data_IF_844438162165
#
_entry.id   IF_844438162165
#
_cell.length_a   1.000
_cell.length_b   1.000
_cell.length_c   1.000
_cell.angle_alpha   90.00
_cell.angle_beta   90.00
_cell.angle_gamma   90.00
#
_symmetry.space_group_name_H-M   'P 1'
#
loop_
_entity.id
_entity.type
_entity.pdbx_description
1 polymer ?
#
# COMPACT_ATOMS: atom_id res chain seq x y z
N UNK A 1 43.95 -6.47 38.24
CA UNK A 1 42.93 -7.33 37.94
C UNK A 1 41.79 -6.92 37.76
N UNK A 2 41.61 -6.25 36.48
CA UNK A 2 40.43 -6.27 35.56
C UNK A 2 40.50 -6.77 34.29
N UNK A 3 40.38 -7.58 33.81
CA UNK A 3 40.66 -8.04 32.15
C UNK A 3 39.52 -7.19 31.27
N UNK A 4 39.87 -6.57 30.44
CA UNK A 4 38.71 -5.91 29.55
C UNK A 4 38.85 -7.19 28.57
N UNK A 5 36.73 -7.75 28.52
CA UNK A 5 36.74 -8.74 27.47
C UNK A 5 36.17 -8.00 26.50
N UNK A 6 36.50 -8.03 25.46
CA UNK A 6 36.43 -7.15 24.13
C UNK A 6 35.80 -8.79 23.47
N UNK A 7 34.82 -9.00 23.29
CA UNK A 7 34.41 -9.96 22.57
C UNK A 7 34.59 -9.54 21.02
N UNK A 8 35.12 -9.62 20.18
CA UNK A 8 35.04 -9.55 19.06
C UNK A 8 34.64 -10.43 18.73
N UNK A 9 32.97 -10.50 18.19
CA UNK A 9 32.15 -11.28 17.19
C UNK A 9 33.00 -11.42 15.63
N UNK A 10 33.31 -12.48 15.43
CA UNK A 10 33.89 -12.55 13.90
C UNK A 10 32.76 -12.63 12.81
N UNK A 11 32.02 -12.47 13.29
CA UNK A 11 30.67 -11.89 12.07
C UNK A 11 30.15 -10.65 12.46
N UNK A 12 31.21 -10.39 11.62
CA UNK A 12 30.40 -9.09 10.40
C UNK A 12 30.20 -9.66 9.26
N UNK A 13 29.11 -9.13 9.56
CA UNK A 13 27.56 -9.40 8.51
C UNK A 13 28.22 -8.69 7.37
N UNK A 14 28.14 -8.58 6.10
CA UNK A 14 28.93 -7.63 5.50
C UNK A 14 27.98 -6.85 5.38
N UNK A 15 27.93 -5.19 6.26
CA UNK A 15 26.90 -4.45 4.96
C UNK A 15 26.64 -4.62 3.91
N UNK A 16 25.91 -4.65 3.42
CA UNK A 16 25.17 -4.83 2.06
C UNK A 16 25.10 -3.39 2.19
N UNK A 17 26.07 -2.50 1.20
CA UNK A 17 25.65 -1.56 0.55
C UNK A 17 24.24 -1.63 -0.01
N UNK A 18 23.46 -1.56 0.56
CA UNK A 18 21.86 -1.30 0.21
C UNK A 18 22.14 0.04 -0.42
N UNK A 19 22.73 0.06 -1.96
CA UNK A 19 22.69 1.57 -2.82
C UNK A 19 21.30 1.45 -3.02
N UNK A 20 20.62 2.20 -2.24
CA UNK A 20 18.98 2.34 -2.80
C UNK A 20 18.97 2.76 -4.34
N UNK A 21 18.48 2.29 -4.94
CA UNK A 21 18.50 2.21 -6.45
C UNK A 21 17.79 3.76 -6.51
N UNK A 22 17.03 4.27 -6.16
CA UNK A 22 16.50 5.46 -5.87
C UNK A 22 16.38 6.59 -4.20
N UNK A 23 17.34 7.62 -4.26
CA UNK A 23 17.05 7.82 -2.69
C UNK A 23 15.73 8.65 -3.02
N UNK A 24 14.98 8.43 -2.23
CA UNK A 24 13.57 8.98 -2.17
C UNK A 24 13.61 9.46 -0.84
N UNK A 25 13.46 11.25 -1.05
CA UNK A 25 13.19 11.74 0.37
C UNK A 25 12.43 12.69 0.31
N UNK A 26 11.12 12.81 0.99
CA UNK A 26 10.09 13.56 1.05
C UNK A 26 10.17 14.46 2.38
N UNK A 27 9.55 15.60 2.11
CA UNK A 27 9.12 16.26 3.49
C UNK A 27 7.88 16.63 3.86
N UNK A 28 7.00 16.11 4.96
CA UNK A 28 5.47 16.60 4.99
C UNK A 28 5.73 17.96 5.21
N UNK A 29 4.13 17.99 4.22
CA UNK A 29 3.94 19.33 3.99
C UNK A 29 3.19 19.64 5.20
N UNK A 30 3.04 21.01 5.68
CA UNK A 30 1.73 21.99 6.94
C UNK A 30 0.42 21.35 5.84
N UNK A 31 -0.29 20.57 7.20
CA UNK A 31 -2.09 20.74 6.80
C UNK A 31 -2.19 22.11 6.38
N UNK A 32 -1.70 23.00 6.65
CA UNK A 32 -2.72 24.21 6.27
C UNK A 32 -2.33 24.81 5.04
N UNK A 33 -0.67 23.76 4.23
CA UNK A 33 -0.61 23.97 2.77
C UNK A 33 -1.21 23.62 1.69
N UNK A 34 -1.88 24.11 1.22
CA UNK A 34 -2.66 23.34 -0.01
C UNK A 34 -2.27 22.45 -1.10
N UNK A 35 -3.15 21.29 -1.22
CA UNK A 35 -2.62 20.84 -2.15
C UNK A 35 -1.66 20.57 -3.65
N UNK A 36 -0.66 20.65 -4.18
CA UNK A 36 -0.10 21.10 -5.16
C UNK A 36 -0.82 19.60 -6.47
N UNK A 37 -1.86 20.51 -7.09
CA UNK A 37 -2.94 20.10 -8.22
C UNK A 37 -1.63 20.15 -9.29
N UNK A 38 -0.51 20.58 -9.81
CA UNK A 38 0.15 20.76 -10.98
C UNK A 38 0.05 19.69 -11.41
N UNK A 39 0.30 19.58 -13.14
CA UNK A 39 1.04 18.48 -13.83
C UNK A 39 0.48 16.91 -13.64
N UNK A 40 -1.02 17.39 -12.93
CA UNK A 40 -1.77 16.51 -13.09
C UNK A 40 -2.51 15.43 -14.53
N UNK A 41 -2.56 14.12 -14.73
CA UNK A 41 -2.78 13.71 -16.05
C UNK A 41 -4.61 14.22 -16.74
N UNK A 42 -5.09 14.00 -17.80
CA UNK A 42 -6.16 14.02 -18.18
C UNK A 42 -6.97 13.08 -17.30
N UNK A 43 -8.54 13.09 -17.15
CA UNK A 43 -9.40 12.00 -16.64
C UNK A 43 -9.36 11.36 -17.34
N UNK A 44 -9.32 11.11 -18.55
CA UNK A 44 -9.10 9.98 -19.28
C UNK A 44 -7.74 9.19 -19.26
N UNK A 45 -6.51 9.94 -19.41
CA UNK A 45 -5.03 9.00 -18.93
C UNK A 45 -5.59 8.57 -17.54
N UNK A 46 -6.41 9.51 -16.30
CA UNK A 46 -5.85 8.89 -14.89
C UNK A 46 -7.36 8.00 -14.92
N UNK A 47 -8.43 7.66 -15.51
CA UNK A 47 -9.32 6.17 -15.73
C UNK A 47 -8.70 4.92 -16.19
N UNK A 48 -7.88 5.61 -17.33
CA UNK A 48 -7.04 4.14 -17.92
C UNK A 48 -5.80 3.57 -16.79
N UNK A 49 -4.96 4.43 -16.23
CA UNK A 49 -4.42 4.25 -15.14
C UNK A 49 -4.95 2.99 -13.60
N UNK A 50 -6.38 3.42 -13.54
CA UNK A 50 -7.31 2.89 -12.54
C UNK A 50 -7.67 1.89 -12.98
N UNK A 51 -7.99 1.69 -13.88
CA UNK A 51 -9.01 0.58 -14.85
C UNK A 51 -7.87 -0.47 -15.01
N UNK A 52 -6.68 -0.35 -15.87
CA UNK A 52 -5.61 -1.07 -16.09
C UNK A 52 -4.65 -1.80 -15.29
N UNK A 53 -4.28 -1.41 -14.18
CA UNK A 53 -3.00 -1.56 -13.40
C UNK A 53 -3.15 -1.86 -11.95
N UNK A 54 -3.84 -1.63 -11.28
CA UNK A 54 -4.57 -1.86 -9.84
C UNK A 54 -4.98 -3.25 -9.91
N UNK A 55 -5.94 -3.73 -10.87
CA UNK A 55 -6.81 -5.07 -10.63
C UNK A 55 -6.74 -5.87 -11.07
N UNK A 56 -5.23 -6.07 -11.64
CA UNK A 56 -4.28 -7.09 -12.09
C UNK A 56 -3.79 -8.58 -10.60
N UNK A 57 -3.74 -7.66 -9.65
CA UNK A 57 -2.47 -8.14 -8.90
C UNK A 57 -3.12 -7.90 -7.01
N UNK A 58 -3.59 -6.39 -6.96
CA UNK A 58 -4.45 -6.29 -5.52
C UNK A 58 -5.39 -5.57 -5.24
N UNK A 59 -6.21 -5.76 -4.52
CA UNK A 59 -7.81 -5.26 -4.40
C UNK A 59 -7.51 -4.65 -3.29
N UNK A 60 -6.90 -3.26 -3.71
CA UNK A 60 -6.98 -2.27 -2.48
C UNK A 60 -7.71 -1.51 -1.91
N UNK A 61 -8.95 -1.61 -3.22
CA UNK A 61 -9.78 -0.14 -2.87
C UNK A 61 -11.38 -0.57 -3.69
N UNK A 62 -12.04 0.03 -3.18
CA UNK A 62 -13.17 0.04 -3.76
C UNK A 62 -13.38 0.67 -5.20
N UNK A 63 -13.60 0.44 -6.42
CA UNK A 63 -12.79 1.14 -7.76
C UNK A 63 -14.44 2.25 -8.36
N UNK A 64 -15.56 1.25 -7.76
CA UNK A 64 -16.49 2.26 -8.30
C UNK A 64 -16.61 3.80 -7.64
N UNK A 65 -16.34 3.52 -5.95
CA UNK A 65 -16.41 5.10 -4.91
C UNK A 65 -14.92 5.68 -5.14
N UNK A 66 -14.16 5.28 -5.61
CA UNK A 66 -12.81 6.03 -6.19
C UNK A 66 -13.17 6.42 -7.96
N UNK A 67 -13.91 5.66 -8.36
CA UNK A 67 -13.90 6.56 -10.16
C UNK A 67 -15.02 7.79 -9.64
N UNK A 68 -15.81 7.62 -9.10
CA UNK A 68 -16.79 8.55 -8.49
C UNK A 68 -16.41 9.78 -7.78
N UNK A 69 -15.31 9.50 -6.61
CA UNK A 69 -14.29 11.05 -6.63
C UNK A 69 -13.53 11.62 -7.57
N UNK A 70 -13.05 10.75 -8.40
CA UNK A 70 -11.97 11.23 -9.15
C UNK A 70 -13.01 12.24 -10.36
N UNK A 71 -14.05 11.71 -10.74
CA UNK A 71 -14.82 12.77 -11.23
C UNK A 71 -15.24 13.72 -10.87
N UNK A 72 -16.22 13.14 -9.61
CA UNK A 72 -15.98 14.74 -9.02
C UNK A 72 -14.99 16.20 -8.55
N UNK A 73 -13.70 15.25 -8.69
CA UNK A 73 -12.63 16.24 -8.35
C UNK A 73 -11.73 16.62 -10.24
N UNK A 74 -12.14 16.44 -11.01
CA UNK A 74 -12.16 17.03 -12.66
C UNK A 74 -13.45 17.80 -12.43
N UNK A 75 -14.40 17.59 -12.01
CA UNK A 75 -15.67 18.60 -12.53
C UNK A 75 -16.09 19.43 -11.76
N UNK A 76 -15.65 19.72 -10.61
CA UNK A 76 -15.69 20.83 -9.55
C UNK A 76 -14.56 21.74 -9.38
N UNK A 77 -14.31 22.41 -8.28
CA UNK A 77 -12.99 22.89 -7.86
C UNK A 77 -11.95 21.99 -7.50
N UNK A 78 -10.83 21.40 -8.17
CA UNK A 78 -10.13 20.40 -7.79
C UNK A 78 -9.89 20.56 -7.00
N UNK A 79 -8.96 21.88 -6.38
CA UNK A 79 -8.48 22.58 -5.16
C UNK A 79 -9.07 22.52 -4.13
N UNK A 80 -10.32 23.16 -4.03
CA UNK A 80 -11.31 22.50 -2.94
C UNK A 80 -11.33 20.96 -2.54
N UNK A 81 -12.12 20.31 -3.44
CA UNK A 81 -12.11 18.80 -3.50
C UNK A 81 -10.79 18.17 -2.80
N UNK A 82 -9.21 18.42 -3.21
CA UNK A 82 -8.52 18.06 -2.65
C UNK A 82 -7.88 18.72 -1.24
N UNK A 83 -8.33 19.65 -1.01
CA UNK A 83 -8.13 20.41 0.12
C UNK A 83 -9.39 19.79 1.31
N UNK A 84 -10.45 19.51 1.23
CA UNK A 84 -11.48 19.13 1.83
C UNK A 84 -11.34 17.21 2.19
N UNK A 85 -10.64 16.63 0.85
CA UNK A 85 -10.55 15.32 0.72
C UNK A 85 -9.25 14.81 0.74
N UNK A 86 -8.38 15.24 1.76
CA UNK A 86 -6.88 15.10 1.93
C UNK A 86 -6.54 13.79 1.55
N UNK A 87 -6.84 12.16 2.34
CA UNK A 87 -6.27 11.48 2.17
C UNK A 87 -6.80 10.81 0.91
N UNK A 88 -7.90 11.47 0.49
CA UNK A 88 -8.23 10.79 -0.39
C UNK A 88 -7.15 11.33 -1.71
N UNK A 89 -6.93 12.38 -1.99
CA UNK A 89 -6.10 12.66 -2.77
C UNK A 89 -4.81 12.14 -2.55
N UNK A 90 -4.13 11.80 -1.55
CA UNK A 90 -3.51 10.86 -1.18
C UNK A 90 -3.41 9.52 -2.03
N UNK A 91 -4.54 9.43 -1.51
CA UNK A 91 -4.99 8.03 -2.74
C UNK A 91 -4.91 8.16 -3.86
N UNK A 92 -5.28 8.90 -4.44
CA UNK A 92 -5.26 9.40 -5.97
C UNK A 92 -3.96 9.22 -6.42
N UNK A 93 -3.02 10.25 -5.97
CA UNK A 93 -1.92 10.58 -6.42
C UNK A 93 -0.84 9.40 -6.06
N UNK A 94 -0.70 8.30 -5.23
CA UNK A 94 -0.44 7.13 -5.38
C UNK A 94 -0.51 6.27 -6.58
N UNK A 95 -2.39 5.97 -6.63
CA UNK A 95 -2.80 5.35 -8.14
C UNK A 95 -1.82 5.93 -9.20
N UNK A 96 -1.52 6.89 -8.94
CA UNK A 96 -0.91 7.58 -10.48
C UNK A 96 0.40 7.35 -10.41
N UNK A 97 1.13 7.26 -9.25
CA UNK A 97 2.53 6.69 -8.64
C UNK A 97 2.83 5.13 -9.28
N UNK A 98 1.50 4.35 -8.63
CA UNK A 98 1.93 3.25 -9.29
C UNK A 98 2.15 2.77 -11.09
N UNK A 99 0.57 3.16 -11.02
CA UNK A 99 0.32 3.34 -12.50
C UNK A 99 1.22 3.58 -13.35
N UNK A 100 1.85 4.92 -13.52
CA UNK A 100 3.18 5.40 -14.23
C UNK A 100 4.53 4.33 -14.16
N UNK A 101 4.70 4.12 -13.16
CA UNK A 101 6.36 3.19 -12.91
C UNK A 101 5.83 1.74 -13.43
N UNK A 102 4.05 1.25 -13.21
CA UNK A 102 3.88 0.20 -14.54
C UNK A 102 4.08 0.47 -15.96
N UNK A 103 3.35 1.60 -16.39
CA UNK A 103 3.31 2.20 -18.31
C UNK A 103 5.10 2.16 -18.88
N UNK A 104 5.23 2.95 -17.57
CA UNK A 104 6.81 3.49 -18.26
C UNK A 104 7.50 2.62 -17.66
N UNK A 105 8.06 1.64 -18.61
CA UNK A 105 9.38 1.43 -17.86
C UNK A 105 10.43 1.99 -18.63
N UNK A 106 10.36 3.36 -18.40
CA UNK A 106 11.48 4.04 -18.60
C UNK A 106 12.95 4.07 -17.66
N UNK A 107 13.70 3.15 -18.30
CA UNK A 107 15.30 2.70 -17.80
C UNK A 107 16.11 4.84 -17.47
N UNK A 108 15.25 5.57 -17.12
CA UNK A 108 15.74 7.02 -16.49
C UNK A 108 16.29 6.46 -14.92
N UNK A 109 18.04 6.49 -15.32
CA UNK A 109 18.50 6.02 -13.90
C UNK A 109 18.43 7.55 -12.73
N UNK A 110 17.67 8.49 -13.30
CA UNK A 110 17.60 9.66 -12.20
C UNK A 110 16.46 9.54 -11.39
N UNK A 111 15.19 8.85 -11.51
CA UNK A 111 14.03 8.46 -11.02
C UNK A 111 13.08 8.01 -11.63
N UNK A 112 12.22 6.72 -11.03
CA UNK A 112 11.46 6.02 -11.43
C UNK A 112 10.06 6.86 -11.99
N UNK A 113 9.28 6.52 -12.90
CA UNK A 113 8.34 7.00 -13.43
C UNK A 113 7.11 6.97 -12.20
N UNK A 114 6.88 7.92 -12.39
CA UNK A 114 5.51 8.20 -10.93
C UNK A 114 6.04 8.98 -9.65
N UNK A 115 7.22 8.69 -9.82
CA UNK A 115 8.38 9.17 -8.59
C UNK A 115 7.25 10.82 -8.15
N UNK A 116 7.36 11.53 -9.01
CA UNK A 116 6.69 12.87 -8.58
C UNK A 116 5.78 13.22 -7.70
N UNK A 117 4.65 12.11 -8.27
CA UNK A 117 3.35 11.83 -7.55
C UNK A 117 3.69 11.29 -5.98
N UNK A 118 4.35 10.04 -6.29
CA UNK A 118 4.73 9.80 -4.77
C UNK A 118 5.33 10.68 -3.83
N UNK A 119 5.92 11.35 -4.25
CA UNK A 119 7.27 12.05 -3.27
C UNK A 119 5.43 13.22 -2.90
N UNK A 120 4.87 13.82 -3.96
CA UNK A 120 3.61 14.49 -3.61
C UNK A 120 2.90 13.90 -2.22
N UNK A 121 2.46 12.48 -2.64
CA UNK A 121 1.45 11.87 -2.37
C UNK A 121 2.51 11.41 -0.57
N UNK A 122 3.26 11.32 -0.50
CA UNK A 122 3.97 11.15 0.93
C UNK A 122 4.25 12.29 1.74
N UNK A 123 4.51 13.27 0.86
CA UNK A 123 4.57 14.74 1.73
C UNK A 123 3.15 15.04 2.40
N UNK A 124 2.40 14.71 1.10
CA UNK A 124 0.66 15.16 2.08
C UNK A 124 0.05 13.56 3.21
N UNK A 125 0.44 12.96 3.67
CA UNK A 125 0.37 11.66 3.91
C UNK A 125 0.18 12.34 5.62
N UNK A 126 -1.10 12.29 6.31
CA UNK A 126 -0.55 12.42 7.67
C UNK A 126 -0.01 11.59 8.49
N UNK A 127 0.07 12.40 9.80
CA UNK A 127 1.11 11.05 10.68
C UNK A 127 0.05 10.46 11.37
N UNK A 128 0.95 9.20 11.84
CA UNK A 128 0.09 8.29 12.50
C UNK A 128 -1.03 8.56 13.33
N UNK A 129 -1.27 9.25 14.08
CA UNK A 129 -2.19 9.74 15.07
C UNK A 129 -3.34 10.01 14.22
N UNK A 130 -3.05 10.95 13.55
CA UNK A 130 -4.52 11.28 12.72
C UNK A 130 -5.08 9.89 11.50
N UNK A 131 -4.06 9.41 10.88
CA UNK A 131 -4.26 8.13 9.88
C UNK A 131 -5.06 7.49 10.61
N UNK A 132 -5.34 6.92 12.09
CA UNK A 132 -6.04 6.06 12.50
C UNK A 132 -7.64 6.44 12.77
N UNK A 133 -7.89 7.76 12.54
CA UNK A 133 -8.99 7.75 12.52
C UNK A 133 -9.80 7.80 11.11
N UNK A 134 -9.22 7.73 10.05
CA UNK A 134 -9.58 8.05 8.75
C UNK A 134 -10.19 6.51 8.53
N UNK A 135 -10.02 5.49 9.18
CA UNK A 135 -10.59 4.00 8.96
C UNK A 135 -9.98 3.35 7.66
N UNK A 136 -10.78 2.69 7.09
CA UNK A 136 -10.35 1.91 5.66
C UNK A 136 -9.60 2.06 4.94
N UNK A 137 -10.07 3.88 4.86
CA UNK A 137 -8.92 4.74 3.61
C UNK A 137 -7.99 4.47 3.71
N UNK A 138 -7.47 4.74 5.29
CA UNK A 138 -5.70 4.89 5.67
C UNK A 138 -5.27 3.53 5.69
N UNK A 139 -6.06 2.68 5.41
CA UNK A 139 -5.38 1.15 5.08
C UNK A 139 -5.10 0.65 4.22
N UNK A 140 -5.89 1.34 2.94
CA UNK A 140 -5.56 1.35 1.69
C UNK A 140 -4.54 1.93 0.94
N UNK A 141 -4.50 3.43 1.46
CA UNK A 141 -3.39 4.40 1.07
C UNK A 141 -2.02 4.02 1.57
N UNK A 142 -2.08 3.29 2.92
CA UNK A 142 -0.80 2.41 3.56
C UNK A 142 -0.46 1.32 3.14
N UNK A 143 -1.09 0.65 2.56
CA UNK A 143 -0.80 -0.37 2.15
C UNK A 143 -0.47 -0.12 -0.22
N UNK A 144 -0.66 0.93 -0.52
CA UNK A 144 -0.44 1.47 -2.18
C UNK A 144 0.79 2.09 -1.64
N UNK A 145 1.23 2.47 -0.89
CA UNK A 145 2.49 3.45 -0.52
C UNK A 145 3.64 2.58 -0.19
N UNK A 146 2.63 1.71 0.51
CA UNK A 146 4.49 0.08 0.62
C UNK A 146 4.53 -0.86 -0.52
N UNK A 147 3.46 -0.86 -1.28
CA UNK A 147 3.71 -1.33 -2.42
C UNK A 147 4.40 -0.52 -3.94
N UNK A 148 4.24 0.86 -3.76
CA UNK A 148 4.96 1.27 -4.55
C UNK A 148 6.62 1.52 -4.02
N UNK A 149 6.85 1.46 -2.80
CA UNK A 149 8.42 1.05 -2.36
C UNK A 149 8.90 -0.14 -2.78
N UNK A 150 7.56 -1.44 -2.16
CA UNK A 150 7.90 -2.21 -2.57
C UNK A 150 8.66 -2.39 -4.31
N UNK A 151 7.89 -1.98 -4.87
CA UNK A 151 7.91 -2.02 -6.76
C UNK A 151 9.58 -1.51 -6.98
N UNK A 152 9.68 -0.92 -6.06
CA UNK A 152 11.27 -0.12 -6.63
C UNK A 152 12.26 -0.49 -5.51
N UNK A 153 12.66 -1.54 -5.06
CA UNK A 153 13.26 -2.26 -4.24
C UNK A 153 13.48 -1.65 -2.64
N UNK A 154 12.21 -0.70 -2.41
CA UNK A 154 12.38 0.40 -1.39
C UNK A 154 12.18 -0.87 0.46
N UNK A 155 12.44 -2.19 0.74
CA UNK A 155 12.00 -2.93 1.47
C UNK A 155 11.66 -2.41 3.04
N UNK A 156 12.59 -1.87 3.52
CA UNK A 156 12.37 -1.48 4.67
C UNK A 156 11.73 -0.18 4.79
N UNK A 157 11.55 0.76 4.16
CA UNK A 157 9.97 1.67 3.95
C UNK A 157 9.13 0.88 3.74
N UNK A 158 8.85 -0.18 2.63
CA UNK A 158 7.87 -0.99 2.45
C UNK A 158 6.95 -1.39 3.35
N UNK A 159 7.98 -2.37 4.47
CA UNK A 159 7.59 -2.59 5.53
C UNK A 159 7.23 -1.80 6.75
N UNK A 160 7.97 -0.86 7.02
CA UNK A 160 7.11 -0.21 7.81
C UNK A 160 5.39 0.51 7.17
N UNK A 161 5.22 0.89 6.21
CA UNK A 161 3.97 1.18 5.90
C UNK A 161 2.73 -0.01 5.90
N UNK A 162 3.40 -1.42 5.51
CA UNK A 162 2.56 -2.23 5.82
C UNK A 162 2.15 -2.86 7.03
N UNK A 163 2.97 -2.62 7.81
CA UNK A 163 2.79 -2.80 9.60
C UNK A 163 1.61 -2.25 9.92
N UNK A 164 2.45 -0.70 9.65
CA UNK A 164 1.20 0.03 10.21
C UNK A 164 -0.45 0.10 9.28
N UNK A 165 -0.35 -0.14 8.23
CA UNK A 165 -1.63 -0.45 7.51
C UNK A 165 -2.16 -1.85 8.27
N UNK A 166 -1.94 -2.56 8.70
CA UNK A 166 -2.03 -4.43 8.93
C UNK A 166 -2.73 -3.96 10.92
N UNK A 167 -1.59 -2.89 11.57
CA UNK A 167 -2.08 -2.08 13.01
C UNK A 167 -3.17 -1.27 13.05
N UNK A 168 -3.85 -1.02 11.99
CA UNK A 168 -4.90 0.16 11.94
C UNK A 168 -5.94 -0.76 11.47
N UNK A 169 -5.74 -1.88 10.62
CA UNK A 169 -6.90 -2.96 10.02
C UNK A 169 -7.05 -3.67 11.24
N UNK A 170 -6.34 -3.88 11.96
CA UNK A 170 -6.45 -4.88 12.86
C UNK A 170 -8.24 -4.58 14.01
N UNK A 171 -7.62 -3.44 14.65
CA UNK A 171 -9.20 -3.27 15.96
C UNK A 171 -10.08 -3.14 14.99
N UNK A 172 -10.08 -2.64 13.92
CA UNK A 172 -11.64 -2.88 13.33
C UNK A 172 -12.11 -4.34 12.49
N UNK A 173 -11.16 -5.09 12.98
CA UNK A 173 -11.73 -6.87 12.64
C UNK A 173 -11.19 -6.93 11.36
N UNK A 174 -10.75 -6.09 10.12
CA UNK A 174 -10.34 -6.71 9.08
C UNK A 174 -10.24 -8.05 9.14
N UNK A 175 -8.86 -8.74 9.80
CA UNK A 175 -8.82 -10.20 9.96
C UNK A 175 -9.77 -10.75 11.05
N UNK A 176 -11.16 -10.74 11.00
CA UNK A 176 -12.16 -11.43 11.52
C UNK A 176 -13.30 -11.54 10.37
N UNK A 177 -13.87 -12.37 10.67
CA UNK A 177 -15.25 -12.94 10.03
C UNK A 177 -16.14 -11.60 10.67
N UNK A 178 -16.16 -11.05 9.90
CA UNK A 178 -17.18 -9.20 10.10
C UNK A 178 -18.70 -9.59 9.29
N UNK A 179 -19.42 -9.10 10.39
CA UNK A 179 -20.75 -9.23 10.78
C UNK A 179 -21.61 -8.66 9.46
N UNK A 180 -21.96 -9.70 8.27
CA UNK A 180 -22.19 -9.26 7.00
C UNK A 180 -23.80 -8.64 7.14
N UNK A 181 -24.41 -8.54 8.03
CA UNK A 181 -25.94 -8.48 8.45
C UNK A 181 -25.98 -6.87 8.92
N UNK A 182 -24.54 -6.59 9.46
CA UNK A 182 -24.65 -5.35 10.25
C UNK A 182 -24.12 -4.23 9.47
N UNK A 183 -22.79 -4.94 8.25
CA UNK A 183 -21.81 -3.90 7.94
C UNK A 183 -22.48 -3.64 6.41
N UNK A 184 -23.05 -5.02 5.50
CA UNK A 184 -23.39 -4.85 4.45
C UNK A 184 -22.33 -5.66 3.62
N UNK A 185 -22.84 -6.69 2.44
CA UNK A 185 -21.93 -7.37 1.62
C UNK A 185 -21.03 -6.53 0.96
N UNK A 186 -20.85 -5.37 0.78
CA UNK A 186 -19.88 -4.76 -0.07
C UNK A 186 -18.49 -4.08 1.01
N UNK A 187 -19.06 -3.74 2.03
CA UNK A 187 -18.35 -3.57 2.75
C UNK A 187 -17.53 -4.48 3.24
N UNK A 188 -17.92 -5.92 3.62
CA UNK A 188 -17.55 -7.03 3.88
C UNK A 188 -16.03 -7.37 2.85
N UNK A 189 -16.98 -7.09 2.05
CA UNK A 189 -16.00 -7.79 0.66
C UNK A 189 -14.79 -6.86 0.53
N UNK A 190 -15.43 -5.47 0.71
CA UNK A 190 -13.74 -4.74 0.52
C UNK A 190 -12.80 -5.27 1.66
N UNK A 191 -13.15 -4.67 3.13
CA UNK A 191 -12.55 -5.45 4.28
C UNK A 191 -11.70 -6.71 3.87
N UNK A 192 -12.58 -7.47 3.36
CA UNK A 192 -11.93 -9.02 3.26
C UNK A 192 -10.51 -8.74 2.02
N UNK A 193 -11.16 -8.37 1.14
CA UNK A 193 -9.75 -8.22 -0.13
C UNK A 193 -8.53 -7.47 0.49
N UNK A 194 -9.24 -6.47 1.04
CA UNK A 194 -7.97 -5.86 2.17
C UNK A 194 -7.19 -6.05 2.51
N UNK A 195 -7.93 -7.33 3.31
CA UNK A 195 -6.53 -7.71 4.51
C UNK A 195 -5.75 -9.35 3.84
N UNK A 196 -6.57 -10.06 3.16
CA UNK A 196 -5.95 -10.46 1.88
C UNK A 196 -4.86 -10.10 1.45
N UNK A 197 -4.98 -8.68 0.83
CA UNK A 197 -4.09 -8.23 0.16
C UNK A 197 -2.95 -7.75 1.53
N UNK A 198 -3.23 -7.34 2.19
CA UNK A 198 -2.05 -7.26 3.11
C UNK A 198 -1.47 -8.38 3.85
N UNK A 199 -1.98 -9.59 3.94
CA UNK A 199 -1.43 -10.96 4.18
C UNK A 199 -0.65 -10.97 3.15
N UNK A 200 -0.61 -11.11 2.00
CA UNK A 200 0.22 -11.86 0.97
C UNK A 200 1.58 -10.54 0.51
N UNK A 201 1.09 -9.15 1.12
CA UNK A 201 2.17 -8.38 1.13
C UNK A 201 2.95 -8.27 2.19
N UNK A 202 2.83 -8.38 3.62
CA UNK A 202 3.65 -8.95 4.98
C UNK A 202 4.17 -10.25 4.22
N UNK A 203 3.55 -11.01 3.76
CA UNK A 203 4.70 -12.25 2.83
C UNK A 203 5.86 -12.30 2.39
N UNK A 204 5.60 -11.29 1.43
CA UNK A 204 6.91 -11.07 0.41
C UNK A 204 7.48 -10.14 1.06
N UNK A 205 7.18 -8.64 1.61
CA UNK A 205 7.76 -7.89 2.44
C UNK A 205 9.06 -8.71 3.49
N UNK A 206 8.02 -9.37 4.30
CA UNK A 206 9.20 -9.98 5.64
C UNK A 206 10.29 -11.43 5.27
N UNK A 207 9.36 -11.91 4.12
CA UNK A 207 10.36 -12.97 3.76
C UNK A 207 11.46 -12.21 2.84
N UNK A 208 11.79 -11.26 1.65
CA UNK A 208 12.53 -10.23 1.57
C UNK A 208 13.35 -9.75 2.17
N UNK A 209 13.06 -9.26 3.38
CA UNK A 209 13.99 -8.92 4.70
C UNK A 209 14.46 -10.23 5.62
N UNK A 210 14.27 -11.40 5.49
CA UNK A 210 14.38 -12.23 6.73
C UNK A 210 14.08 -12.14 7.81
N UNK A 211 12.59 -11.48 8.04
CA UNK A 211 11.94 -10.65 9.08
C UNK A 211 10.41 -11.66 9.43
N UNK A 212 9.99 -12.02 10.84
CA UNK A 212 9.01 -12.92 11.05
C UNK A 212 7.66 -11.92 10.58
N UNK A 213 6.78 -13.08 10.31
CA UNK A 213 5.13 -12.59 9.55
C UNK A 213 4.54 -11.71 10.77
N UNK A 214 4.27 -10.44 10.39
CA UNK A 214 3.43 -9.83 11.14
C UNK A 214 2.10 -10.04 11.84
N UNK A 215 1.92 -11.14 11.17
CA UNK A 215 0.20 -11.79 11.64
C UNK A 215 0.53 -13.25 11.78
N UNK A 216 0.11 -14.03 12.45
CA UNK A 216 0.04 -15.70 12.69
C UNK A 216 -1.14 -15.64 12.00
N UNK A 217 -1.44 -16.98 11.31
CA UNK A 217 -2.33 -17.67 10.52
C UNK A 217 -3.28 -18.12 11.33
N UNK A 218 -3.27 -18.49 12.92
CA UNK A 218 -3.74 -18.94 14.22
C UNK A 218 -5.15 -17.54 14.45
N UNK A 219 -4.69 -15.90 13.95
CA UNK A 219 -5.42 -14.75 14.32
C UNK A 219 -6.62 -14.77 13.37
N UNK A 220 -6.58 -15.66 12.16
CA UNK A 220 -7.34 -15.18 10.41
C UNK A 220 -8.65 -15.57 10.86
N UNK A 221 -9.77 -15.28 11.43
CA UNK A 221 -10.98 -15.87 11.13
C UNK A 221 -11.85 -15.54 9.87
N UNK A 222 -11.28 -14.30 8.94
CA UNK A 222 -12.03 -14.26 7.67
C UNK A 222 -11.91 -15.30 7.04
N UNK A 223 -13.11 -15.34 5.78
CA UNK A 223 -12.56 -16.21 4.87
C UNK A 223 -11.97 -15.77 3.83
N UNK A 224 -11.48 -16.63 2.91
CA UNK A 224 -10.70 -16.69 1.56
C UNK A 224 -11.52 -16.62 0.80
N UNK A 225 -12.91 -15.95 0.15
CA UNK A 225 -13.85 -16.35 -0.34
C UNK A 225 -13.22 -17.39 -1.60
N UNK A 226 -13.89 -18.30 -1.63
CA UNK A 226 -13.60 -19.26 -3.06
C UNK A 226 -13.88 -18.38 -4.11
N UNK A 227 -13.19 -18.35 -5.38
CA UNK A 227 -13.46 -17.88 -6.65
C UNK A 227 -15.16 -18.46 -6.72
N UNK A 228 -15.59 -17.23 -6.87
CA UNK A 228 -17.09 -17.40 -7.70
C UNK A 228 -16.76 -17.66 -9.02
N UNK A 229 -17.34 -18.93 -9.42
CA UNK A 229 -16.71 -19.75 -10.69
C UNK A 229 -16.64 -18.61 -11.86
N UNK A 230 -15.77 -17.96 -12.06
CA UNK A 230 -15.19 -17.78 -13.32
C UNK A 230 -14.60 -16.16 -12.99
N UNK A 231 -13.68 -15.84 -11.88
CA UNK A 231 -13.45 -14.52 -11.25
C UNK A 231 -11.73 -15.22 -11.44
N UNK A 232 -11.47 -14.59 -12.45
CA UNK A 232 -9.76 -14.63 -12.45
C UNK A 232 -9.25 -13.57 -11.65
N UNK A 233 -9.82 -12.49 -11.30
CA UNK A 233 -9.07 -12.26 -9.73
C UNK A 233 -8.98 -12.70 -8.54
N UNK A 234 -10.27 -13.61 -8.48
CA UNK A 234 -10.50 -14.34 -7.24
C UNK A 234 -8.97 -15.50 -6.93
N UNK A 235 -8.80 -15.77 -8.26
CA UNK A 235 -7.70 -17.34 -8.57
C UNK A 235 -6.34 -17.10 -8.27
N UNK A 236 -6.23 -15.37 -8.62
CA UNK A 236 -4.66 -14.81 -8.41
C UNK A 236 -4.77 -14.48 -6.98
N UNK A 237 -5.49 -13.95 -6.20
CA UNK A 237 -5.31 -14.06 -5.06
C UNK A 237 -5.31 -15.00 -4.57
N UNK A 238 -6.24 -16.17 -4.11
CA UNK A 238 -5.74 -17.27 -3.80
C UNK A 238 -5.06 -17.80 -4.38
N UNK A 239 -4.46 -18.31 -5.45
CA UNK A 239 -3.08 -18.75 -5.70
C UNK A 239 -1.63 -18.03 -4.89
N UNK A 240 -1.70 -16.98 -4.52
CA UNK A 240 -0.96 -15.65 -3.84
C UNK A 240 -0.99 -16.38 -2.39
N UNK A 241 -1.92 -16.37 -1.83
CA UNK A 241 -1.89 -16.80 -0.24
C UNK A 241 -1.60 -18.26 -0.19
N UNK A 242 -1.81 -19.15 -1.30
CA UNK A 242 -1.63 -20.36 -1.09
C UNK A 242 0.16 -20.46 -1.45
N UNK A 243 0.50 -19.71 -2.38
CA UNK A 243 2.09 -19.76 -2.78
C UNK A 243 2.72 -19.45 -1.41
N UNK A 244 2.05 -18.42 -0.53
CA UNK A 244 2.50 -18.08 0.78
C UNK A 244 2.41 -18.68 1.79
N UNK A 245 1.99 -19.86 1.18
CA UNK A 245 1.88 -21.27 2.78
C UNK A 245 2.83 -22.04 1.87
N UNK A 246 3.28 -22.30 0.97
CA UNK A 246 4.48 -23.47 0.43
C UNK A 246 5.60 -22.97 0.50
N UNK A 247 6.04 -21.48 1.13
CA UNK A 247 7.83 -21.00 1.38
C UNK A 247 7.24 -20.20 2.36
N UNK A 248 7.18 -20.85 3.89
CA UNK A 248 7.81 -20.52 4.90
C UNK A 248 9.04 -20.09 5.18
N UNK A 249 9.41 -18.95 5.92
CA UNK A 249 10.64 -18.62 5.69
C UNK A 249 11.46 -19.97 6.69
N UNK A 250 12.75 -19.95 6.14
CA UNK A 250 13.58 -20.57 6.84
C UNK A 250 14.08 -20.00 8.03
#
# INVERSE_FOLDING_TARGET
>A
MSENLQLESPYRTPSSLNKEIYPLRWRPALVEDPPDISGLPSIDDALYLVKHHLDQHYRFFDEESFIRNLQEFYSDNSLQKATDNRLWFVHFLLVLAFGNAFLLRSRSYRSPPGSKFFLRAMSLLPDYADLWTEGILAVEVLALAGLCLYSIDHREPAHVHITQAIRIAQPDGLHTDLPEHELGLDTVTRCRNLWWTLYVMDRHVSSSLGLPMIVQDSDITTVLNPARAGSRRDATLILHVKLSYLFPPS
#
